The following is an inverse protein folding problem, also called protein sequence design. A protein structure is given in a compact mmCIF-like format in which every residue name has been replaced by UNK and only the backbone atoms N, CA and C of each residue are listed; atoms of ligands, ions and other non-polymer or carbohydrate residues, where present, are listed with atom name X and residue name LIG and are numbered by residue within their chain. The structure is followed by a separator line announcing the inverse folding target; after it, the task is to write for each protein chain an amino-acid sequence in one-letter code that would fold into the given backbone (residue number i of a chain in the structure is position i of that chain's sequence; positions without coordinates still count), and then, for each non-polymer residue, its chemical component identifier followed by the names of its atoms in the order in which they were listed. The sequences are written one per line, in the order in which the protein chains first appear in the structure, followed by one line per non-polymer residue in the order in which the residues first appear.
data_IF_905442543186
#
_entry.id   IF_905442543186
#
_cell.length_a   1.000
_cell.length_b   1.000
_cell.length_c   1.000
_cell.angle_alpha   90.00
_cell.angle_beta   90.00
_cell.angle_gamma   90.00
#
_symmetry.space_group_name_H-M   'P 1'
#
loop_
_entity.id
_entity.type
_entity.pdbx_description
1 polymer ?
#
# COMPACT_ATOMS: atom_id res chain seq x y z
N UNK A 1 -66.65 7.85 24.10
CA UNK A 1 -66.08 7.72 24.98
C UNK A 1 -66.04 6.09 25.36
N UNK A 2 -64.66 5.27 25.13
CA UNK A 2 -63.39 5.56 25.39
C UNK A 2 -62.34 4.30 24.44
N UNK A 3 -61.22 5.08 23.90
CA UNK A 3 -60.59 4.61 23.00
C UNK A 3 -59.64 3.24 24.03
N UNK A 4 -59.40 2.07 22.93
CA UNK A 4 -57.65 1.53 22.87
C UNK A 4 -57.44 1.26 24.12
N UNK A 5 -56.48 0.25 24.27
CA UNK A 5 -55.46 -0.57 24.67
C UNK A 5 -55.25 -1.63 23.87
N UNK A 6 -54.72 -1.56 22.81
CA UNK A 6 -53.77 -2.51 22.63
C UNK A 6 -51.87 -2.12 22.72
N UNK A 7 -51.64 -3.47 23.58
CA UNK A 7 -50.45 -3.11 24.20
C UNK A 7 -49.19 -2.70 22.94
N UNK A 8 -48.36 -1.63 22.72
CA UNK A 8 -47.61 -1.61 21.70
C UNK A 8 -46.41 -2.55 22.08
N UNK A 9 -46.10 -3.37 21.63
CA UNK A 9 -44.58 -4.51 21.67
C UNK A 9 -43.75 -3.51 21.46
N UNK A 10 -43.03 -2.66 22.64
CA UNK A 10 -41.89 -1.70 21.97
C UNK A 10 -40.81 -2.41 20.95
N UNK A 11 -41.22 -1.73 19.93
CA UNK A 11 -40.08 -2.54 18.48
C UNK A 11 -38.95 -1.87 19.29
N UNK A 12 -37.58 -3.01 19.54
CA UNK A 12 -36.56 -2.69 19.75
C UNK A 12 -36.13 -1.65 18.17
N UNK A 13 -35.91 -0.12 18.66
CA UNK A 13 -35.19 0.90 17.24
C UNK A 13 -34.23 -0.42 16.56
N UNK A 14 -34.87 -0.87 15.72
CA UNK A 14 -33.58 -1.49 14.72
C UNK A 14 -32.99 0.32 13.90
N UNK A 15 -31.66 -0.09 14.41
CA UNK A 15 -30.83 1.03 14.07
C UNK A 15 -30.82 1.15 12.57
N UNK A 16 -31.71 2.76 12.24
CA UNK A 16 -31.40 2.26 10.63
C UNK A 16 -30.77 2.51 10.10
N UNK A 17 -30.64 1.64 8.89
CA UNK A 17 -28.88 1.82 8.22
C UNK A 17 -28.78 2.86 7.56
N UNK A 18 -29.64 3.68 7.33
CA UNK A 18 -29.55 5.21 6.84
C UNK A 18 -28.73 5.98 7.88
N UNK A 19 -29.09 5.50 9.32
CA UNK A 19 -27.97 6.24 10.67
C UNK A 19 -27.32 5.76 10.92
N UNK A 20 -26.75 4.66 10.52
CA UNK A 20 -25.59 3.88 10.77
C UNK A 20 -24.80 4.55 9.85
N UNK A 21 -24.72 4.31 8.55
CA UNK A 21 -24.39 5.10 7.11
C UNK A 21 -23.61 6.37 7.63
N UNK A 22 -24.98 7.36 7.66
CA UNK A 22 -24.67 8.68 8.24
C UNK A 22 -23.55 9.05 9.49
N UNK A 23 -23.73 7.76 10.67
CA UNK A 23 -22.37 7.80 11.05
C UNK A 23 -21.34 7.54 11.34
N UNK A 24 -21.29 6.58 10.08
CA UNK A 24 -20.00 6.40 10.09
C UNK A 24 -18.74 7.50 9.01
N UNK A 25 -19.67 7.71 8.56
CA UNK A 25 -19.07 9.37 7.33
C UNK A 25 -18.63 10.30 8.29
N UNK A 26 -19.83 10.81 9.16
CA UNK A 26 -19.24 11.41 9.91
C UNK A 26 -18.09 11.01 10.88
N UNK A 27 -17.58 10.03 10.98
CA UNK A 27 -16.61 9.55 11.77
C UNK A 27 -15.13 9.60 11.07
N UNK A 28 -15.60 9.25 9.61
CA UNK A 28 -14.25 9.59 8.49
C UNK A 28 -13.99 11.20 8.34
N UNK A 29 -14.79 11.98 8.57
CA UNK A 29 -14.33 13.33 8.87
C UNK A 29 -13.73 13.61 7.82
N UNK A 30 -14.08 13.35 6.51
CA UNK A 30 -13.60 13.67 4.89
C UNK A 30 -12.67 14.75 5.05
N UNK A 31 -11.44 14.73 4.30
CA UNK A 31 -10.81 16.61 4.03
C UNK A 31 -11.17 16.49 2.70
N UNK A 32 -10.91 17.30 2.24
CA UNK A 32 -11.00 17.64 0.29
C UNK A 32 -8.83 17.61 -0.07
N UNK A 33 -8.69 17.23 -0.75
CA UNK A 33 -7.55 16.74 -1.54
C UNK A 33 -7.72 17.90 -2.66
N UNK A 34 -7.10 18.71 -2.99
CA UNK A 34 -7.70 20.26 -4.28
C UNK A 34 -6.84 19.28 -5.21
N UNK A 35 -7.57 19.51 -6.51
CA UNK A 35 -6.94 19.17 -7.67
C UNK A 35 -5.64 19.86 -7.88
N UNK A 36 -4.75 19.50 -8.67
CA UNK A 36 -3.66 19.73 -9.46
C UNK A 36 -2.40 18.61 -9.03
N UNK A 37 -1.44 18.79 -9.64
CA UNK A 37 0.33 18.45 -9.68
C UNK A 37 0.64 18.81 -8.18
N UNK A 38 1.35 17.54 -8.19
CA UNK A 38 2.08 17.18 -6.74
C UNK A 38 3.55 16.06 -7.94
N UNK A 39 4.63 15.74 -7.50
CA UNK A 39 5.25 14.83 -7.43
C UNK A 39 5.19 13.42 -7.11
N UNK A 40 4.61 12.20 -7.73
CA UNK A 40 4.64 11.17 -7.65
C UNK A 40 5.74 10.58 -7.57
N UNK A 41 6.10 9.57 -6.79
CA UNK A 41 7.44 8.86 -6.59
C UNK A 41 8.61 9.30 -6.44
N UNK A 42 9.76 9.09 -6.47
CA UNK A 42 11.21 9.44 -5.71
C UNK A 42 12.16 9.57 -6.96
N UNK A 43 13.15 10.87 -7.35
CA UNK A 43 13.85 10.70 -8.13
C UNK A 43 15.42 9.89 -7.65
N UNK A 44 16.19 9.61 -9.12
CA UNK A 44 16.63 8.28 -9.08
C UNK A 44 17.98 9.11 -8.58
N UNK A 45 18.16 9.39 -7.26
CA UNK A 45 19.39 9.62 -6.26
C UNK A 45 19.77 8.13 -5.90
N UNK A 46 20.56 7.53 -6.39
CA UNK A 46 20.98 6.24 -5.85
C UNK A 46 22.09 6.16 -4.81
N UNK A 47 22.70 7.34 -4.86
CA UNK A 47 24.18 7.71 -3.28
C UNK A 47 22.46 7.83 -1.84
N UNK A 48 21.70 8.64 -2.38
CA UNK A 48 20.41 8.66 -1.13
C UNK A 48 19.70 7.11 -0.94
N UNK A 49 19.48 6.44 -2.16
CA UNK A 49 19.34 4.93 -1.41
C UNK A 49 19.63 3.99 -1.38
N UNK A 50 21.19 3.92 -1.58
CA UNK A 50 21.85 3.28 -0.89
C UNK A 50 22.12 3.82 0.89
N UNK A 51 22.09 4.72 0.70
CA UNK A 51 22.34 5.72 2.58
C UNK A 51 20.87 4.96 2.98
N UNK A 52 19.56 5.46 2.89
CA UNK A 52 18.45 4.75 3.49
C UNK A 52 18.44 3.03 3.23
N UNK A 53 19.01 2.46 2.42
CA UNK A 53 18.88 1.14 2.35
C UNK A 53 19.57 0.60 3.58
N UNK A 54 21.13 1.08 3.56
CA UNK A 54 22.13 0.78 4.93
C UNK A 54 21.53 1.26 5.92
N UNK A 55 21.13 2.25 5.97
CA UNK A 55 20.56 3.10 7.64
C UNK A 55 19.41 1.69 7.94
N UNK A 56 18.68 1.26 7.53
CA UNK A 56 17.42 0.30 7.54
C UNK A 56 17.62 -1.11 7.58
N UNK A 57 19.06 -1.62 6.93
CA UNK A 57 19.38 -3.01 6.55
C UNK A 57 18.48 -3.68 5.67
N UNK A 58 18.15 -3.25 4.46
CA UNK A 58 17.10 -3.33 3.92
C UNK A 58 17.67 -3.60 2.49
N UNK A 59 17.14 -4.52 1.61
CA UNK A 59 17.65 -4.80 0.23
C UNK A 59 17.38 -3.31 -0.78
N UNK A 60 18.16 -2.57 -1.05
CA UNK A 60 17.80 -1.79 -2.63
C UNK A 60 16.64 -2.06 -3.44
N UNK A 61 16.74 -2.81 -3.44
CA UNK A 61 15.86 -4.13 -4.16
C UNK A 61 14.06 -2.84 -4.72
N UNK A 62 13.64 -2.67 -3.33
CA UNK A 62 12.60 -2.72 -2.27
C UNK A 62 12.51 -0.84 -2.69
N UNK A 63 13.50 -0.02 -2.30
CA UNK A 63 13.41 1.40 -2.86
C UNK A 63 13.45 1.49 -4.42
N UNK A 64 13.91 0.64 -4.95
CA UNK A 64 13.84 1.20 -6.78
C UNK A 64 12.65 1.07 -7.41
N UNK A 65 11.12 0.49 -6.91
CA UNK A 65 9.66 0.29 -7.13
C UNK A 65 9.69 2.13 -7.13
N UNK A 66 10.54 2.77 -6.36
CA UNK A 66 9.64 4.07 -5.87
C UNK A 66 10.26 5.15 -7.37
N UNK A 67 10.69 4.73 -7.98
CA UNK A 67 11.49 5.11 -9.41
C UNK A 67 10.47 5.14 -10.68
N UNK A 68 10.50 6.32 -11.75
CA UNK A 68 10.94 7.45 -11.15
C UNK A 68 10.08 8.43 -10.76
N UNK A 69 10.49 9.41 -9.83
CA UNK A 69 9.07 10.85 -9.63
C UNK A 69 9.03 11.25 -11.15
N UNK A 70 7.43 11.54 -11.04
CA UNK A 70 6.98 12.40 -12.51
C UNK A 70 5.91 13.22 -11.79
N UNK A 71 5.62 14.46 -12.23
CA UNK A 71 4.64 15.26 -12.43
C UNK A 71 3.24 14.79 -12.55
N UNK A 72 2.26 14.12 -11.67
CA UNK A 72 1.13 14.27 -11.81
C UNK A 72 -0.09 14.87 -11.35
N UNK A 73 -0.55 15.41 -12.59
CA UNK A 73 -2.36 15.53 -12.10
C UNK A 73 -2.95 14.70 -11.61
N UNK A 74 -4.15 15.44 -10.60
CA UNK A 74 -5.16 14.90 -9.85
C UNK A 74 -6.50 15.38 -9.51
N UNK A 75 -7.42 15.23 -10.11
CA UNK A 75 -8.30 15.84 -9.71
C UNK A 75 -8.71 16.03 -8.05
N UNK A 76 -9.71 16.79 -7.91
CA UNK A 76 -9.90 16.68 -6.55
C UNK A 76 -10.66 15.06 -6.07
N UNK A 77 -10.33 15.10 -4.80
CA UNK A 77 -10.67 13.78 -4.21
C UNK A 77 -10.83 14.47 -2.35
N UNK A 78 -12.06 13.69 -1.90
CA UNK A 78 -11.90 13.74 -0.18
C UNK A 78 -11.38 12.39 0.08
N UNK A 79 -11.22 12.83 0.89
CA UNK A 79 -9.82 11.42 1.76
C UNK A 79 -10.27 11.35 3.65
N UNK A 80 -10.47 10.10 3.88
CA UNK A 80 -11.10 9.81 5.21
C UNK A 80 -9.51 10.10 6.06
N UNK A 81 -9.54 11.17 7.13
CA UNK A 81 -8.38 11.82 7.95
C UNK A 81 -8.04 10.92 8.84
N UNK A 82 -8.42 9.88 8.96
CA UNK A 82 -8.37 8.84 9.46
C UNK A 82 -8.21 7.32 8.83
N UNK A 83 -7.32 6.15 9.55
CA UNK A 83 -8.19 4.86 9.08
C UNK A 83 -9.20 4.08 9.40
N UNK A 84 -10.16 3.43 8.80
CA UNK A 84 -11.33 2.85 9.29
C UNK A 84 -11.12 1.87 10.72
N UNK A 85 -11.70 2.58 11.34
CA UNK A 85 -11.62 2.05 12.89
C UNK A 85 -12.18 0.46 12.66
N UNK A 86 -12.08 -0.26 14.49
CA UNK A 86 -12.52 -1.48 14.45
C UNK A 86 -13.81 -0.88 14.64
N UNK A 87 -14.44 0.47 15.02
CA UNK A 87 -15.95 1.06 15.72
C UNK A 87 -16.70 1.09 14.33
N UNK A 88 -16.22 1.29 13.33
CA UNK A 88 -16.76 1.93 12.08
C UNK A 88 -17.32 0.42 11.66
N UNK A 89 -16.12 -0.42 11.30
CA UNK A 89 -16.71 -1.96 11.07
C UNK A 89 -17.64 -2.41 11.22
N UNK A 90 -17.82 -2.23 12.96
CA UNK A 90 -19.07 -2.98 13.86
C UNK A 90 -20.05 -2.22 13.39
N UNK A 91 -20.50 -0.98 12.49
CA UNK A 91 -21.59 -0.04 12.36
C UNK A 91 -21.91 -0.77 11.33
N UNK A 92 -21.00 -1.42 10.61
CA UNK A 92 -21.12 -1.56 9.34
C UNK A 92 -21.86 -2.85 9.19
N UNK A 93 -20.95 -4.00 9.86
CA UNK A 93 -21.37 -5.74 10.12
C UNK A 93 -22.72 -5.86 10.84
N UNK A 94 -22.87 -5.00 11.61
CA UNK A 94 -24.37 -4.82 12.28
C UNK A 94 -26.11 -4.04 11.85
N UNK A 95 -25.24 -3.24 10.77
CA UNK A 95 -26.42 -2.54 9.69
C UNK A 95 -26.66 -3.19 8.51
N UNK A 96 -25.92 -4.03 8.13
CA UNK A 96 -25.99 -5.13 6.90
C UNK A 96 -26.88 -5.94 7.29
N UNK A 97 -27.80 -6.01 6.48
CA UNK A 97 -28.65 -7.15 5.87
C UNK A 97 -28.11 -8.06 5.30
N UNK A 98 -27.98 -9.59 6.58
CA UNK A 98 -27.27 -11.01 6.32
C UNK A 98 -25.91 -11.23 6.66
N UNK A 99 -25.43 -10.28 7.48
CA UNK A 99 -23.83 -10.24 7.61
C UNK A 99 -23.25 -10.87 6.62
N UNK A 100 -22.41 -9.59 6.13
CA UNK A 100 -21.32 -9.84 5.57
C UNK A 100 -20.56 -10.86 5.71
N UNK A 101 -19.76 -11.90 4.95
CA UNK A 101 -18.77 -12.67 5.27
C UNK A 101 -17.68 -12.00 4.96
N UNK A 102 -17.46 -11.10 6.18
CA UNK A 102 -16.08 -10.40 6.58
C UNK A 102 -15.29 -12.13 6.87
N UNK A 103 -13.75 -11.29 7.25
CA UNK A 103 -12.26 -12.39 7.59
C UNK A 103 -12.74 -12.62 9.13
N UNK A 104 -13.07 -13.80 9.30
CA UNK A 104 -12.83 -14.38 11.13
C UNK A 104 -11.57 -13.26 11.73
N UNK A 105 -11.02 -13.37 11.27
CA UNK A 105 -9.41 -12.50 12.09
C UNK A 105 -10.06 -10.95 12.24
N UNK A 106 -10.74 -10.63 11.27
CA UNK A 106 -11.17 -9.16 11.63
C UNK A 106 -12.19 -9.06 12.41
N UNK A 107 -13.25 -9.88 12.54
CA UNK A 107 -14.34 -10.09 13.82
C UNK A 107 -13.56 -10.47 14.99
N UNK A 108 -12.78 -11.09 15.10
CA UNK A 108 -12.40 -11.30 16.44
C UNK A 108 -11.07 -10.57 16.76
N UNK A 109 -10.77 -9.75 16.03
CA UNK A 109 -10.34 -8.43 16.74
C UNK A 109 -10.99 -7.26 17.00
N UNK A 110 -11.69 -7.25 16.29
CA UNK A 110 -12.70 -5.88 16.38
C UNK A 110 -13.65 -6.40 18.01
N UNK A 111 -13.56 -7.41 18.22
CA UNK A 111 -14.31 -8.00 19.68
C UNK A 111 -12.75 -7.74 20.85
N UNK A 112 -12.36 -8.04 20.10
CA UNK A 112 -10.61 -7.50 21.47
C UNK A 112 -9.81 -6.53 21.53
N UNK A 113 -10.14 -5.42 20.40
CA UNK A 113 -9.53 -4.38 20.76
C UNK A 113 -10.68 -3.22 21.07
N UNK A 114 -9.91 -1.77 21.41
CA UNK A 114 -10.47 -0.39 21.42
C UNK A 114 -11.14 -0.23 19.85
N UNK A 115 -12.40 0.47 19.86
CA UNK A 115 -13.18 0.65 18.74
C UNK A 115 -12.82 1.70 17.96
N UNK A 116 -11.56 2.61 18.85
CA UNK A 116 -10.93 3.57 18.06
C UNK A 116 -9.04 3.07 17.67
N UNK A 117 -8.96 2.24 17.90
CA UNK A 117 -7.89 1.51 16.78
C UNK A 117 -8.51 1.23 15.55
N UNK A 118 -7.28 1.43 14.46
CA UNK A 118 -7.55 1.16 12.95
C UNK A 118 -7.86 -0.16 13.26
N UNK A 119 -8.78 -1.16 12.14
CA UNK A 119 -9.31 -2.22 11.68
C UNK A 119 -8.43 -2.82 11.34
N UNK A 120 -7.88 -4.15 11.65
CA UNK A 120 -6.66 -4.97 11.06
C UNK A 120 -6.90 -6.48 11.60
N UNK A 121 -6.55 -7.73 10.96
CA UNK A 121 -6.18 -7.56 9.61
C UNK A 121 -7.57 -7.28 9.00
N UNK A 122 -7.26 -6.15 7.59
CA UNK A 122 -8.26 -6.76 6.62
C UNK A 122 -7.81 -7.23 5.35
N UNK A 123 -8.69 -7.89 4.41
CA UNK A 123 -8.33 -8.49 3.16
C UNK A 123 -9.16 -7.91 2.35
N UNK A 124 -8.41 -7.82 1.00
CA UNK A 124 -9.40 -6.97 -0.22
C UNK A 124 -10.83 -7.07 -0.01
N UNK A 125 -11.71 -7.95 0.25
CA UNK A 125 -12.82 -8.70 0.25
C UNK A 125 -13.58 -8.05 1.05
N UNK A 126 -12.99 -7.54 2.31
CA UNK A 126 -13.52 -6.58 3.38
C UNK A 126 -13.80 -5.31 3.12
N UNK A 127 -13.19 -4.78 2.54
CA UNK A 127 -13.01 -3.41 2.25
C UNK A 127 -13.85 -3.35 1.05
N UNK A 128 -14.12 -3.91 0.29
CA UNK A 128 -14.75 -3.75 -0.99
C UNK A 128 -16.19 -3.70 -0.83
N UNK A 129 -16.69 -4.82 0.52
CA UNK A 129 -17.53 -4.73 1.23
C UNK A 129 -18.30 -3.64 1.64
N UNK A 130 -17.50 -2.98 2.77
CA UNK A 130 -17.57 -1.65 2.86
C UNK A 130 -17.22 -1.01 2.50
N UNK A 131 -16.51 -0.43 1.01
CA UNK A 131 -17.04 0.39 0.59
C UNK A 131 -18.38 0.51 0.01
N UNK A 132 -18.57 -0.87 -0.87
CA UNK A 132 -20.14 -1.41 -1.44
C UNK A 132 -21.29 -0.53 -0.65
N UNK A 133 -21.07 -1.02 0.88
CA UNK A 133 -22.18 -0.86 2.11
C UNK A 133 -21.73 1.18 1.98
N UNK A 134 -20.64 1.94 1.98
CA UNK A 134 -20.85 2.88 2.04
C UNK A 134 -21.44 3.67 0.74
N UNK A 135 -21.35 2.84 -0.30
CA UNK A 135 -21.78 3.36 -1.55
C UNK A 135 -23.34 3.17 -1.73
N UNK A 136 -24.30 2.87 -0.64
CA UNK A 136 -25.64 2.18 0.04
C UNK A 136 -26.51 3.89 -0.15
N UNK A 137 -27.29 4.21 -0.83
CA UNK A 137 -27.90 5.50 -0.32
C UNK A 137 -27.25 6.37 -0.47
N UNK A 138 -25.89 6.74 -0.79
CA UNK A 138 -25.05 7.68 -1.09
C UNK A 138 -25.33 8.43 -2.41
N UNK A 139 -25.55 9.86 -2.42
CA UNK A 139 -26.22 10.37 -3.77
C UNK A 139 -25.28 11.29 -4.37
N UNK A 140 -24.62 11.76 -3.79
CA UNK A 140 -23.16 12.83 -4.11
C UNK A 140 -22.10 12.07 -4.05
N UNK A 141 -21.65 11.29 -3.21
CA UNK A 141 -20.37 10.87 -3.26
C UNK A 141 -20.15 9.38 -3.51
N UNK A 142 -19.03 9.68 -4.43
CA UNK A 142 -18.45 7.58 -4.44
C UNK A 142 -17.56 7.13 -3.84
N UNK A 143 -17.64 6.39 -2.88
CA UNK A 143 -16.17 5.96 -2.04
C UNK A 143 -15.56 4.31 -2.64
N UNK A 144 -14.48 4.90 -2.42
CA UNK A 144 -13.90 3.82 -2.57
C UNK A 144 -12.13 3.58 -1.85
N UNK A 145 -10.98 2.67 -2.54
CA UNK A 145 -10.09 2.68 -1.58
C UNK A 145 -9.17 3.21 -2.57
N UNK A 146 -8.61 4.50 -1.65
CA UNK A 146 -7.31 5.36 -2.70
C UNK A 146 -6.33 4.34 -3.68
N UNK A 147 -6.27 5.09 -4.97
CA UNK A 147 -5.40 4.58 -5.57
C UNK A 147 -4.17 4.87 -4.69
N UNK A 148 -3.20 4.26 -5.27
CA UNK A 148 -1.73 4.35 -4.75
C UNK A 148 -0.88 5.76 -4.77
N UNK A 149 -1.57 6.39 -6.21
CA UNK A 149 -0.91 8.08 -6.21
C UNK A 149 -2.15 8.75 -5.36
N UNK A 150 -3.34 8.75 -4.84
CA UNK A 150 -3.90 9.32 -4.41
C UNK A 150 -3.85 9.39 -2.64
N UNK A 151 -3.24 8.10 -2.22
CA UNK A 151 -2.48 7.71 -0.79
C UNK A 151 -0.95 8.68 -0.96
N UNK A 152 -0.32 8.43 -2.04
CA UNK A 152 0.74 9.35 -1.94
C UNK A 152 1.00 10.89 -1.70
N UNK A 153 -0.81 11.44 -2.56
CA UNK A 153 -0.82 12.84 -2.72
C UNK A 153 -1.30 13.28 -1.32
N UNK A 154 -2.05 12.69 -0.56
CA UNK A 154 -2.73 12.75 0.35
C UNK A 154 -1.50 12.79 1.88
N UNK A 155 -0.54 11.79 1.71
CA UNK A 155 0.26 11.79 2.69
C UNK A 155 1.71 12.96 2.32
N UNK A 156 2.04 13.05 0.96
CA UNK A 156 3.38 13.91 1.08
C UNK A 156 3.11 15.67 0.88
N UNK A 157 1.62 15.23 0.36
CA UNK A 157 1.40 16.80 0.51
C UNK A 157 1.84 17.78 -1.52
N UNK A 158 1.93 18.88 -1.43
CA UNK A 158 2.69 19.63 -2.50
C UNK A 158 4.14 19.74 -2.37
N UNK A 159 4.22 19.83 -0.85
CA UNK A 159 5.99 20.68 -0.68
C UNK A 159 6.70 19.02 -0.75
N UNK A 160 6.68 18.10 -0.94
CA UNK A 160 7.51 16.33 -1.73
C UNK A 160 8.06 15.83 -0.01
N UNK A 161 7.46 16.18 0.64
CA UNK A 161 7.57 15.57 1.86
C UNK A 161 8.40 14.14 2.22
N UNK A 162 9.08 14.19 2.68
CA UNK A 162 9.62 12.54 2.79
C UNK A 162 8.46 11.48 3.83
N UNK A 163 8.28 12.09 4.99
CA UNK A 163 7.33 11.42 5.78
C UNK A 163 5.54 12.47 6.02
N UNK A 164 4.97 11.61 6.39
CA UNK A 164 3.62 12.40 6.19
C UNK A 164 3.77 13.99 7.37
N UNK A 165 4.69 13.97 8.47
CA UNK A 165 4.81 15.14 9.28
C UNK A 165 5.75 15.88 9.05
N UNK A 166 6.64 15.43 7.84
CA UNK A 166 7.77 16.09 7.30
C UNK A 166 9.18 15.41 6.93
N UNK A 167 9.98 16.03 6.73
CA UNK A 167 11.61 15.59 6.18
C UNK A 167 12.33 14.66 6.94
N UNK A 168 11.89 14.87 8.39
CA UNK A 168 13.04 14.06 9.45
C UNK A 168 12.01 12.67 9.92
N UNK A 169 12.68 11.91 10.25
CA UNK A 169 12.28 10.57 10.72
C UNK A 169 12.45 10.72 12.59
N UNK A 170 10.85 10.56 12.54
CA UNK A 170 10.62 11.06 14.07
C UNK A 170 9.50 9.75 15.28
N UNK A 171 10.70 9.38 15.52
CA UNK A 171 10.10 7.98 16.46
C UNK A 171 9.04 7.99 17.59
N UNK A 172 8.57 9.24 17.89
CA UNK A 172 7.65 9.77 18.85
C UNK A 172 6.38 10.09 18.16
N UNK A 173 6.41 10.26 17.11
CA UNK A 173 5.23 10.92 16.18
C UNK A 173 4.83 9.23 15.04
N UNK A 174 5.73 8.33 14.85
CA UNK A 174 5.10 7.16 14.12
C UNK A 174 5.09 6.12 15.29
N UNK A 175 4.11 5.03 15.05
CA UNK A 175 3.80 3.92 15.28
C UNK A 175 4.51 2.63 14.50
N UNK A 176 5.72 2.82 13.86
CA UNK A 176 6.70 1.48 13.92
C UNK A 176 7.40 0.97 14.79
N UNK A 177 7.99 -0.22 14.59
CA UNK A 177 9.62 -0.85 14.86
C UNK A 177 9.83 -0.49 16.13
N UNK A 178 10.23 0.67 16.04
CA UNK A 178 11.12 1.54 17.30
C UNK A 178 10.35 2.09 18.28
N UNK A 179 9.39 1.92 18.22
CA UNK A 179 8.06 2.70 19.27
C UNK A 179 8.00 1.16 20.05
N UNK A 180 7.43 1.58 21.75
CA UNK A 180 7.53 1.02 22.16
C UNK A 180 6.44 0.03 22.80
N UNK A 181 5.23 0.38 21.50
CA UNK A 181 3.89 -0.99 21.35
C UNK A 181 4.40 -1.34 20.50
N UNK A 182 4.12 -3.05 20.53
CA UNK A 182 3.97 -3.76 19.46
C UNK A 182 2.08 -3.50 18.83
N UNK A 183 1.53 -2.91 18.92
CA UNK A 183 -0.18 -2.96 18.23
C UNK A 183 0.02 -0.95 17.98
N UNK A 184 -1.47 -1.02 16.95
CA UNK A 184 -1.25 -0.01 16.30
C UNK A 184 -2.59 0.56 17.79
N UNK A 185 -1.82 2.42 17.60
CA UNK A 185 -2.50 2.93 18.45
C UNK A 185 -3.76 3.47 18.29
N UNK A 186 -4.96 3.53 19.22
CA UNK A 186 -5.48 4.41 18.41
C UNK A 186 -5.50 5.97 17.80
N UNK A 187 -6.45 6.24 16.98
CA UNK A 187 -6.28 6.92 15.75
C UNK A 187 -6.52 8.74 16.37
N UNK A 188 -6.58 8.70 18.15
CA UNK A 188 -6.57 10.15 18.73
C UNK A 188 -4.94 10.09 19.11
N UNK A 189 -4.36 9.04 19.22
CA UNK A 189 -3.21 9.43 19.77
C UNK A 189 -1.97 9.48 19.11
N UNK A 190 -1.93 9.29 17.87
CA UNK A 190 -0.73 10.17 17.09
C UNK A 190 -1.41 11.59 16.56
N UNK A 191 -1.40 12.40 17.31
CA UNK A 191 -1.99 13.44 16.37
C UNK A 191 -0.76 14.72 15.54
N UNK A 192 0.13 14.39 15.49
CA UNK A 192 1.73 15.02 15.16
C UNK A 192 1.76 13.86 13.81
N UNK A 193 1.37 13.00 13.83
CA UNK A 193 1.54 11.88 12.86
C UNK A 193 0.41 12.53 11.42
N UNK A 194 0.59 13.72 11.18
CA UNK A 194 -0.23 14.46 10.06
C UNK A 194 0.19 14.92 8.73
N UNK A 195 -0.39 14.46 8.15
CA UNK A 195 -0.03 15.22 6.25
C UNK A 195 -0.07 16.72 6.09
N UNK A 196 0.49 17.15 5.20
CA UNK A 196 0.07 18.19 4.85
C UNK A 196 -1.24 18.68 4.77
N UNK A 197 -2.57 17.73 4.52
CA UNK A 197 -3.64 18.00 4.19
C UNK A 197 -4.09 17.79 5.71
N UNK A 198 -3.42 17.66 6.47
CA UNK A 198 -4.20 17.12 7.84
C UNK A 198 -4.89 15.82 7.92
N UNK A 199 -4.50 14.39 7.28
CA UNK A 199 -4.65 13.35 7.16
C UNK A 199 -3.74 12.02 8.17
N UNK A 200 -4.34 12.12 9.31
CA UNK A 200 -3.47 11.82 10.35
C UNK A 200 -3.26 9.92 9.84
N UNK A 201 -2.29 9.56 10.77
CA UNK A 201 -1.76 8.13 11.51
C UNK A 201 -1.39 7.64 9.62
N UNK A 202 -0.85 8.45 8.58
CA UNK A 202 -0.51 7.94 7.36
C UNK A 202 1.16 7.68 7.39
N UNK A 203 1.61 7.51 8.50
CA UNK A 203 3.13 6.72 8.64
C UNK A 203 2.87 5.80 9.88
N UNK A 204 2.95 4.92 9.97
CA UNK A 204 3.21 3.75 11.37
C UNK A 204 1.63 3.45 11.26
N UNK A 205 1.39 2.31 12.46
CA UNK A 205 0.35 1.35 12.92
C UNK A 205 -0.29 0.28 12.18
N UNK A 206 -0.55 1.27 10.93
CA UNK A 206 -1.39 -0.13 10.06
C UNK A 206 -1.01 0.41 8.83
N UNK A 207 -0.32 -0.76 7.64
CA UNK A 207 -0.44 -0.35 6.36
C UNK A 207 -1.42 -0.30 6.10
N UNK A 208 -2.08 0.66 4.40
CA UNK A 208 -3.24 0.60 3.89
C UNK A 208 -2.88 0.28 2.98
N UNK A 209 -4.19 -0.66 2.18
CA UNK A 209 -4.83 -1.74 0.89
C UNK A 209 -4.82 0.00 0.44
N UNK A 210 -4.89 -0.22 -0.93
CA UNK A 210 -4.73 0.77 -1.91
C UNK A 210 -5.32 0.04 -3.12
N UNK A 211 -6.48 0.81 -3.82
CA UNK A 211 -6.64 -0.04 -5.41
C UNK A 211 -6.05 -0.16 -6.38
N UNK A 212 -4.71 -0.23 -6.47
CA UNK A 212 -3.70 -0.20 -7.25
C UNK A 212 -2.99 -1.60 -7.11
N UNK A 213 -2.81 -2.26 -8.12
CA UNK A 213 -2.05 -3.41 -7.60
C UNK A 213 -0.74 -3.17 -8.60
N UNK A 214 0.46 -4.38 -8.32
CA UNK A 214 1.83 -3.72 -8.24
C UNK A 214 2.05 -3.73 -9.57
N UNK A 215 3.24 -2.84 -9.82
CA UNK A 215 3.32 -2.46 -11.56
C UNK A 215 4.58 -1.26 -11.69
N UNK A 216 5.40 -1.50 -12.55
CA UNK A 216 6.47 -0.50 -12.38
C UNK A 216 6.07 0.98 -12.86
N UNK A 217 6.64 2.12 -12.16
CA UNK A 217 6.06 3.41 -12.51
C UNK A 217 6.50 3.24 -14.20
N UNK A 218 5.92 4.25 -14.65
CA UNK A 218 6.19 4.82 -15.87
C UNK A 218 7.53 5.21 -16.21
N UNK A 219 8.64 4.37 -16.99
CA UNK A 219 9.95 4.82 -17.32
C UNK A 219 11.06 4.51 -16.19
N UNK A 220 10.46 3.50 -15.49
CA UNK A 220 11.07 2.68 -14.93
C UNK A 220 11.81 1.73 -15.48
N UNK A 221 12.73 1.00 -15.31
CA UNK A 221 13.51 0.37 -16.48
C UNK A 221 13.11 -1.34 -16.37
N UNK A 222 13.04 -1.67 -14.97
CA UNK A 222 12.77 -3.00 -14.34
C UNK A 222 11.39 -2.89 -14.68
N UNK A 223 10.94 -3.98 -15.38
CA UNK A 223 9.87 -4.89 -15.66
C UNK A 223 9.12 -5.88 -14.31
N UNK A 224 8.08 -5.67 -14.37
CA UNK A 224 7.15 -6.45 -13.24
C UNK A 224 6.30 -7.64 -13.86
N UNK A 225 6.83 -8.96 -13.61
CA UNK A 225 5.97 -9.94 -14.31
C UNK A 225 4.66 -10.07 -13.75
N UNK A 226 3.26 -10.08 -14.74
CA UNK A 226 2.54 -10.55 -14.27
C UNK A 226 1.48 -11.48 -12.66
N UNK A 227 2.44 -12.22 -12.31
CA UNK A 227 2.06 -13.07 -11.81
C UNK A 227 2.61 -12.56 -10.21
N UNK A 228 3.20 -10.91 -10.40
CA UNK A 228 3.22 -10.48 -8.79
C UNK A 228 2.39 -9.38 -9.03
N UNK A 229 1.47 -9.74 -9.24
CA UNK A 229 0.31 -9.24 -9.54
C UNK A 229 -0.73 -8.82 -7.81
N UNK A 230 -0.23 -8.28 -6.65
CA UNK A 230 -0.80 -7.98 -5.73
C UNK A 230 -0.89 -6.60 -5.12
N UNK A 231 -2.04 -6.25 -4.32
CA UNK A 231 -2.43 -4.86 -4.17
C UNK A 231 -1.30 -3.97 -3.42
N UNK A 232 -1.17 -2.65 -4.04
CA UNK A 232 0.19 -2.11 -2.80
C UNK A 232 -0.18 -1.74 -1.91
N UNK A 233 0.39 -1.88 -0.76
CA UNK A 233 0.27 -0.85 0.92
C UNK A 233 0.97 -0.20 0.72
N UNK A 234 0.68 0.93 1.97
CA UNK A 234 1.73 2.37 1.95
C UNK A 234 1.52 2.45 3.48
N UNK A 235 2.32 3.72 3.46
CA UNK A 235 2.08 4.03 5.00
C UNK A 235 2.99 3.23 5.99
N UNK A 236 3.48 1.96 6.02
CA UNK A 236 4.12 0.52 6.92
C UNK A 236 3.30 0.70 8.55
N UNK A 237 3.82 0.04 8.74
CA UNK A 237 3.20 -0.72 10.68
C UNK A 237 4.10 -0.54 11.61
N UNK A 238 3.23 -0.69 12.39
CA UNK A 238 4.27 -1.25 14.11
C UNK A 238 4.92 -2.08 14.19
N UNK A 239 5.05 -3.12 13.00
CA UNK A 239 6.02 -4.13 13.50
C UNK A 239 7.29 -3.86 12.35
N UNK A 240 7.16 -3.00 11.87
CA UNK A 240 8.24 -2.13 10.48
C UNK A 240 8.99 -1.31 11.00
N UNK A 241 10.30 -1.20 10.57
CA UNK A 241 10.97 -0.03 10.94
C UNK A 241 10.51 1.21 10.10
N UNK A 242 11.09 2.41 10.43
CA UNK A 242 10.42 3.46 9.83
C UNK A 242 10.24 4.13 8.74
N UNK A 243 11.71 3.30 7.88
CA UNK A 243 11.73 3.12 6.04
C UNK A 243 10.30 3.59 5.86
N UNK A 244 9.65 1.84 6.01
CA UNK A 244 7.85 2.05 5.57
C UNK A 244 7.33 3.14 5.95
N UNK A 245 7.72 3.87 6.72
CA UNK A 245 6.66 5.27 6.92
C UNK A 245 6.63 6.26 6.07
N UNK A 246 7.58 6.40 5.10
CA UNK A 246 7.99 7.00 4.58
C UNK A 246 6.92 6.94 3.34
N UNK A 247 6.60 8.50 2.47
CA UNK A 247 5.17 8.86 1.49
C UNK A 247 5.23 7.98 0.73
N UNK A 248 6.52 7.44 -0.24
CA UNK A 248 6.99 6.64 -0.97
C UNK A 248 6.72 5.37 -1.11
N UNK A 249 7.06 4.62 0.02
CA UNK A 249 7.40 3.43 0.32
C UNK A 249 5.82 2.56 -0.20
N UNK A 250 6.69 1.42 -0.91
CA UNK A 250 5.63 0.43 -1.98
C UNK A 250 5.55 -0.81 -1.35
N UNK A 251 4.60 -1.35 -0.98
CA UNK A 251 4.42 -2.61 0.04
C UNK A 251 3.26 -3.40 -0.82
N UNK A 252 3.54 -4.96 -0.16
CA UNK A 252 2.47 -5.25 -0.39
C UNK A 252 2.90 -7.39 -1.16
N UNK A 253 3.61 -7.46 -1.15
CA UNK A 253 3.77 -8.82 -1.81
C UNK A 253 3.65 -9.90 -0.59
N UNK A 254 4.22 -9.95 0.70
CA UNK A 254 4.22 -10.43 1.98
C UNK A 254 3.35 -9.32 2.93
N UNK A 255 2.15 -9.34 2.94
CA UNK A 255 1.19 -8.33 3.59
C UNK A 255 1.54 -8.32 4.78
N UNK A 256 1.12 -7.62 6.22
CA UNK A 256 1.25 -6.86 7.23
C UNK A 256 0.16 -7.83 7.84
N UNK A 257 0.38 -8.36 9.24
CA UNK A 257 -1.30 -8.90 10.14
C UNK A 257 -1.99 -7.70 10.26
N UNK A 258 -1.21 -6.23 10.19
CA UNK A 258 -1.33 -5.12 10.51
C UNK A 258 -1.70 -4.22 9.53
N UNK A 259 -2.41 -4.78 8.11
CA UNK A 259 -3.24 -4.49 6.98
C UNK A 259 -4.58 -4.16 7.93
N UNK A 260 -4.65 -2.54 7.17
CA UNK A 260 -5.64 -1.44 7.50
C UNK A 260 -6.32 -1.12 6.21
N UNK A 261 -6.57 0.00 6.05
CA UNK A 261 -7.07 0.55 5.27
C UNK A 261 -8.02 2.12 5.44
N UNK A 262 -7.83 3.37 4.43
CA UNK A 262 -8.78 3.93 4.68
C UNK A 262 -9.45 4.12 3.24
N UNK A 263 -10.52 4.82 3.26
CA UNK A 263 -11.21 5.54 2.40
C UNK A 263 -10.79 7.07 1.51
N UNK A 264 -11.45 6.99 0.57
CA UNK A 264 -11.67 8.31 -0.63
C UNK A 264 -12.65 8.07 -1.09
N UNK A 265 -13.10 9.38 -1.56
CA UNK A 265 -14.54 9.97 -2.11
C UNK A 265 -14.53 10.52 -3.09
N UNK A 266 -15.49 10.44 -4.30
CA UNK A 266 -15.29 11.69 -5.00
C UNK A 266 -16.59 11.98 -5.77
N UNK A 267 -17.10 13.37 -5.82
CA UNK A 267 -18.30 13.48 -6.20
C UNK A 267 -18.52 12.07 -7.75
N UNK A 268 -19.67 12.00 -7.69
CA UNK A 268 -20.60 11.06 -8.63
C UNK A 268 -20.48 11.14 -9.91
N UNK A 269 -20.85 12.43 -10.40
CA UNK A 269 -20.73 12.59 -11.78
C UNK A 269 -19.19 13.80 -12.11
N UNK A 270 -17.87 13.52 -10.90
CA UNK A 270 -16.95 13.79 -11.34
C UNK A 270 -15.89 12.51 -12.62
N UNK A 271 -16.01 13.73 -13.80
CA UNK A 271 -14.60 12.54 -14.50
C UNK A 271 -13.50 12.66 -13.93
N UNK A 272 -12.74 11.30 -13.89
CA UNK A 272 -11.64 10.94 -13.91
C UNK A 272 -11.06 11.16 -14.49
N UNK A 273 -10.05 12.20 -15.16
CA UNK A 273 -8.84 11.56 -15.90
C UNK A 273 -8.25 9.92 -16.03
N UNK A 274 -7.91 8.90 -16.44
CA UNK A 274 -6.64 8.06 -16.14
C UNK A 274 -5.76 8.36 -16.05
N UNK A 275 -5.24 8.35 -14.77
CA UNK A 275 -3.79 8.95 -14.12
C UNK A 275 -2.85 7.67 -14.75
N UNK A 276 -2.66 7.38 -16.19
CA UNK A 276 -1.50 6.37 -16.34
C UNK A 276 -0.04 6.97 -15.58
N UNK A 277 0.07 6.22 -14.22
CA UNK A 277 1.26 6.25 -14.03
C UNK A 277 2.20 5.35 -13.90
N UNK A 278 1.55 4.09 -14.45
CA UNK A 278 2.02 2.70 -14.53
C UNK A 278 2.45 1.84 -15.54
N UNK A 279 3.82 1.58 -16.15
CA UNK A 279 4.13 0.43 -17.34
C UNK A 279 3.04 -0.34 -17.71
N UNK A 280 2.26 -0.32 -18.77
CA UNK A 280 1.51 -1.57 -19.29
C UNK A 280 2.94 -2.49 -19.76
N UNK A 281 4.10 -2.52 -20.07
CA UNK A 281 4.41 -3.41 -20.51
C UNK A 281 5.80 -4.29 -19.80
N UNK A 282 5.68 -5.84 -20.29
CA UNK A 282 6.64 -6.41 -19.45
C UNK A 282 7.76 -7.19 -20.48
N UNK A 283 9.30 -7.00 -20.68
CA UNK A 283 9.86 -7.05 -21.80
C UNK A 283 11.05 -8.05 -21.01
N UNK A 284 11.02 -9.19 -20.76
CA UNK A 284 11.94 -10.30 -20.36
C UNK A 284 12.88 -10.67 -21.80
N UNK A 285 13.37 -9.60 -22.36
CA UNK A 285 14.45 -9.56 -23.59
C UNK A 285 15.88 -9.95 -22.82
N UNK A 286 16.66 -10.37 -23.34
CA UNK A 286 18.31 -10.13 -23.00
C UNK A 286 18.47 -8.86 -22.47
N UNK A 287 19.38 -8.52 -21.42
CA UNK A 287 19.96 -7.29 -21.31
C UNK A 287 18.88 -6.36 -20.38
N UNK A 288 17.93 -6.75 -20.35
CA UNK A 288 16.62 -6.45 -19.57
C UNK A 288 16.53 -6.37 -18.11
N UNK A 289 16.27 -5.61 -17.71
CA UNK A 289 16.03 -5.85 -15.98
C UNK A 289 14.70 -5.89 -15.69
N UNK A 290 14.21 -7.42 -14.54
CA UNK A 290 12.92 -7.48 -14.16
C UNK A 290 13.40 -8.07 -12.79
N UNK A 291 11.98 -7.69 -12.53
CA UNK A 291 11.86 -8.88 -11.26
C UNK A 291 11.38 -9.97 -11.13
N UNK A 292 11.29 -11.21 -10.31
CA UNK A 292 11.87 -12.42 -9.80
C UNK A 292 11.05 -13.00 -8.30
N UNK A 293 10.43 -13.89 -8.43
CA UNK A 293 9.96 -14.38 -7.31
C UNK A 293 10.80 -15.41 -6.26
N UNK A 294 11.27 -15.59 -5.71
CA UNK A 294 12.26 -16.24 -5.07
C UNK A 294 11.45 -17.30 -4.65
N UNK A 295 11.70 -18.89 -4.67
CA UNK A 295 11.00 -19.82 -3.80
C UNK A 295 12.40 -20.68 -3.23
N UNK A 296 13.41 -21.12 -3.66
CA UNK A 296 13.71 -21.73 -2.75
C UNK A 296 15.56 -21.64 -2.78
N UNK A 297 16.65 -22.15 -1.75
CA UNK A 297 18.02 -21.51 -1.68
C UNK A 297 18.19 -22.87 -2.45
N UNK A 298 19.11 -22.95 -3.44
CA UNK A 298 19.55 -24.43 -3.89
C UNK A 298 20.98 -24.86 -3.16
N UNK A 299 21.87 -23.89 -2.86
CA UNK A 299 23.15 -24.17 -2.28
C UNK A 299 23.41 -22.63 -1.99
N UNK A 300 24.39 -22.82 -1.67
CA UNK A 300 25.24 -21.44 -0.77
C UNK A 300 25.18 -20.36 -1.83
N UNK A 301 25.37 -20.73 -3.49
CA UNK A 301 25.18 -19.43 -4.06
C UNK A 301 24.22 -19.94 -5.30
N UNK A 302 23.17 -20.60 -5.27
CA UNK A 302 22.10 -21.20 -5.91
C UNK A 302 20.97 -20.98 -5.27
N UNK A 303 20.02 -19.98 -6.10
CA UNK A 303 18.28 -19.55 -5.49
C UNK A 303 17.46 -20.27 -7.04
N UNK A 304 16.80 -20.70 -6.39
CA UNK A 304 15.27 -21.05 -7.55
C UNK A 304 14.57 -19.85 -7.34
N UNK A 305 13.79 -19.45 -8.98
CA UNK A 305 13.04 -18.27 -8.81
C UNK A 305 11.91 -18.28 -9.84
N UNK A 306 11.09 -17.70 -10.08
CA UNK A 306 10.10 -17.45 -11.06
C UNK A 306 9.81 -16.31 -11.81
N UNK A 307 9.64 -16.65 -13.42
CA UNK A 307 8.97 -14.83 -13.80
C UNK A 307 7.73 -15.45 -14.36
N UNK A 308 6.68 -14.73 -14.16
CA UNK A 308 5.75 -14.58 -14.74
C UNK A 308 4.95 -15.87 -14.71
N UNK A 309 5.09 -17.42 -14.18
CA UNK A 309 4.33 -18.51 -14.61
C UNK A 309 5.52 -19.40 -15.43
N UNK A 310 6.47 -18.54 -16.47
CA UNK A 310 7.60 -19.51 -16.75
C UNK A 310 8.35 -20.56 -15.55
N UNK A 311 9.00 -21.61 -16.51
CA UNK A 311 9.46 -22.60 -16.09
C UNK A 311 10.76 -21.97 -15.10
N UNK A 312 10.96 -22.83 -14.08
CA UNK A 312 11.74 -21.97 -12.83
C UNK A 312 13.30 -21.74 -13.52
N UNK A 313 13.43 -20.54 -13.35
CA UNK A 313 14.93 -20.32 -13.38
C UNK A 313 15.61 -20.63 -12.26
N UNK A 314 16.54 -20.51 -12.36
CA UNK A 314 18.42 -20.98 -11.36
C UNK A 314 18.94 -19.32 -11.44
N UNK A 315 19.40 -18.73 -10.23
CA UNK A 315 19.91 -17.78 -10.30
C UNK A 315 21.13 -18.14 -9.39
N UNK A 316 22.20 -17.77 -10.11
CA UNK A 316 23.65 -17.95 -9.21
C UNK A 316 24.07 -16.81 -8.45
N UNK A 317 24.24 -16.64 -7.07
CA UNK A 317 24.65 -15.40 -6.43
C UNK A 317 26.17 -15.53 -5.96
N UNK A 318 26.93 -15.99 -7.04
CA UNK A 318 28.12 -15.40 -7.28
C UNK A 318 28.62 -14.04 -7.16
N UNK A 319 27.11 -13.61 -7.64
CA UNK A 319 27.52 -12.14 -7.96
C UNK A 319 26.12 -11.62 -6.93
N UNK A 320 25.89 -12.27 -6.15
CA UNK A 320 24.75 -11.51 -4.63
C UNK A 320 25.82 -11.53 -3.61
N UNK A 321 26.17 -10.51 -3.29
CA UNK A 321 26.79 -10.13 -2.49
C UNK A 321 26.40 -11.43 -1.08
N UNK A 322 26.92 -12.73 -0.39
CA UNK A 322 26.65 -13.43 0.55
C UNK A 322 25.58 -12.98 1.47
N UNK A 323 25.89 -11.96 2.66
CA UNK A 323 25.38 -10.92 3.43
C UNK A 323 24.00 -10.58 2.99
N UNK A 324 23.52 -10.35 1.77
CA UNK A 324 22.30 -10.00 1.22
C UNK A 324 21.47 -11.02 0.74
N UNK A 325 22.20 -12.14 0.11
CA UNK A 325 21.78 -13.44 0.30
C UNK A 325 20.88 -14.31 1.58
N UNK A 326 21.83 -14.19 2.20
CA UNK A 326 20.91 -14.84 3.87
C UNK A 326 20.50 -13.93 4.40
N UNK A 327 20.41 -12.43 4.30
CA UNK A 327 19.09 -11.29 4.72
C UNK A 327 17.42 -11.63 3.79
N UNK A 328 17.76 -12.08 2.32
CA UNK A 328 16.74 -11.73 1.62
C UNK A 328 16.01 -13.20 1.15
N UNK A 329 16.99 -14.23 1.58
CA UNK A 329 15.88 -15.69 1.33
C UNK A 329 14.51 -15.90 2.42
N UNK A 330 13.71 -14.99 2.70
CA UNK A 330 12.26 -15.52 2.62
C UNK A 330 11.90 -16.22 1.78
N UNK A 331 11.21 -17.30 1.91
CA UNK A 331 10.47 -18.23 0.35
C UNK A 331 9.60 -17.03 0.09
N UNK A 332 9.18 -16.78 -1.16
CA UNK A 332 8.31 -15.60 -1.59
C UNK A 332 8.81 -14.28 -1.41
N UNK A 333 10.31 -13.82 -1.42
CA UNK A 333 10.81 -12.34 -1.69
C UNK A 333 11.07 -12.10 -3.14
N UNK A 334 11.57 -11.12 -3.35
CA UNK A 334 11.34 -10.73 -4.50
C UNK A 334 12.66 -9.92 -4.65
N UNK A 335 13.66 -10.19 -5.41
CA UNK A 335 14.57 -9.47 -6.26
C UNK A 335 15.00 -9.09 -7.59
N UNK A 336 15.73 -7.61 -7.86
CA UNK A 336 16.18 -7.58 -9.42
C UNK A 336 16.83 -8.56 -9.97
N UNK A 337 16.88 -9.05 -11.19
CA UNK A 337 17.41 -9.84 -11.96
C UNK A 337 17.64 -9.21 -13.48
N UNK A 338 18.58 -9.29 -14.28
CA UNK A 338 19.33 -9.23 -15.21
C UNK A 338 18.72 -10.42 -16.14
N UNK A 339 18.28 -9.98 -17.72
CA UNK A 339 18.27 -11.22 -18.19
C UNK A 339 19.36 -11.60 -19.34
N UNK A 340 20.09 -12.81 -19.04
CA UNK A 340 21.31 -13.07 -20.19
C UNK A 340 20.60 -13.91 -21.46
N UNK A 341 20.46 -14.46 -21.25
CA UNK A 341 19.27 -15.00 -22.32
C UNK A 341 17.90 -15.73 -22.69
N UNK A 342 17.26 -15.84 -23.35
CA UNK A 342 15.91 -16.19 -23.46
C UNK A 342 15.93 -17.30 -24.91
N UNK A 343 15.31 -18.18 -24.76
CA UNK A 343 15.18 -19.27 -26.14
C UNK A 343 13.86 -19.45 -25.84
N UNK A 344 12.91 -19.13 -26.10
CA UNK A 344 11.51 -19.98 -26.31
C UNK A 344 10.99 -19.75 -24.32
N UNK A 345 10.73 -20.43 -23.63
CA UNK A 345 10.51 -20.61 -21.85
C UNK A 345 11.16 -20.37 -21.38
N UNK A 346 12.66 -20.86 -21.57
CA UNK A 346 13.75 -20.88 -20.69
C UNK A 346 13.83 -19.83 -20.77
N UNK A 347 14.46 -18.92 -19.45
CA UNK A 347 15.14 -17.77 -19.31
C UNK A 347 16.21 -17.96 -18.15
N UNK A 348 17.48 -17.49 -18.57
CA UNK A 348 18.25 -17.36 -17.27
C UNK A 348 18.81 -15.92 -17.60
N UNK A 349 19.12 -15.96 -15.43
CA UNK A 349 18.95 -14.57 -15.05
C UNK A 349 20.38 -14.80 -14.57
N UNK A 350 20.98 -13.44 -13.81
CA UNK A 350 21.68 -13.08 -13.01
C UNK A 350 21.53 -12.08 -12.08
N UNK A 351 21.54 -12.07 -10.60
CA UNK A 351 20.81 -11.24 -9.75
C UNK A 351 22.57 -10.51 -9.63
N UNK A 352 22.85 -9.15 -10.06
CA UNK A 352 23.66 -7.89 -9.87
C UNK A 352 23.96 -7.77 -8.49
N UNK A 353 25.28 -7.32 -8.56
CA UNK A 353 25.93 -6.80 -7.04
C UNK A 353 25.14 -4.92 -7.05
N UNK A 354 24.98 -4.54 -6.13
CA UNK A 354 24.60 -3.39 -6.07
C UNK A 354 24.94 -2.32 -6.92
N UNK A 355 26.19 -1.99 -7.06
CA UNK A 355 27.10 -1.31 -7.70
C UNK A 355 27.02 -1.62 -9.26
N UNK A 356 26.93 -2.72 -9.89
CA UNK A 356 26.64 -3.07 -11.14
C UNK A 356 25.15 -2.60 -11.85
N UNK A 357 24.14 -3.31 -10.92
CA UNK A 357 22.71 -3.18 -10.62
C UNK A 357 22.42 -1.42 -11.09
N UNK A 358 22.97 -0.42 -10.21
CA UNK A 358 22.95 1.19 -10.66
C UNK A 358 23.34 1.35 -11.78
N UNK A 359 24.91 0.74 -12.34
CA UNK A 359 25.01 1.10 -13.31
C UNK A 359 24.27 0.83 -14.91
N UNK A 360 23.38 -0.61 -14.50
CA UNK A 360 22.72 -1.09 -15.61
C UNK A 360 21.13 -0.28 -15.51
N UNK A 361 20.51 0.28 -14.47
CA UNK A 361 19.62 1.57 -14.03
C UNK A 361 20.07 2.57 -15.15
N UNK A 362 20.91 3.06 -14.58
CA UNK A 362 21.50 4.57 -14.95
C UNK A 362 21.47 4.29 -17.13
N UNK A 363 22.26 3.11 -17.49
CA UNK A 363 22.45 2.72 -19.07
C UNK A 363 20.61 2.75 -19.45
N UNK A 364 19.87 1.88 -19.24
CA UNK A 364 18.39 2.06 -19.74
C UNK A 364 17.75 3.01 -19.66
N UNK A 365 17.87 3.76 -18.33
CA UNK A 365 17.25 5.23 -18.37
C UNK A 365 17.99 5.99 -20.12
N UNK A 366 19.24 5.70 -19.81
CA UNK A 366 19.51 6.91 -20.59
C UNK A 366 19.11 6.40 -22.23
N UNK A 367 19.16 5.18 -22.46
CA UNK A 367 18.57 4.33 -23.71
C UNK A 367 17.38 5.07 -23.84
N UNK A 368 16.50 5.03 -23.12
CA UNK A 368 15.15 5.05 -23.06
C UNK A 368 14.91 6.79 -23.53
N UNK A 369 15.73 7.87 -23.12
CA UNK A 369 15.53 9.18 -23.01
C UNK A 369 15.75 9.63 -24.51
N UNK A 370 16.77 9.00 -25.79
CA UNK A 370 17.05 9.11 -26.71
C UNK A 370 16.23 8.35 -27.68
#
# INVERSE_FOLDING_TARGET
MSKIWKGRKKSRLAFDRNDALLSVISQLRLRTIPRGFFRFGVEPDFDKLQRVAGKYEIPIDWLLKELPAKPLYMDEFYCATIPVTFGMIRIFVRSSAGYPKINQSLIQNMKRYPSQMPAFPVISQDVLLFCKWLNQGQRELQFSLPTEAQWEKAAKGLDGREYPWGDEACAGISNTLESVHNLPYCVDKSLGNSSYYHIRNMGGGVEELTSSVNRSYQGNPIGVPSNLHYRILRGGTCEHKMDLARCTRRHGNIPSLYTGFRVVARKRDAFSSSYEVYSTHFDPSPGKLIYVKLFERMDATRVLASIGGAAPVILEARQIEAGRLERAIRCGSEMIALVEHKQGEKISCTALAVPELIAQIQRQIEESTI
#
